data_IF_828278254865
#
_entry.id   IF_828278254865
#
_cell.length_a   1.000
_cell.length_b   1.000
_cell.length_c   1.000
_cell.angle_alpha   90.00
_cell.angle_beta   90.00
_cell.angle_gamma   90.00
#
_symmetry.space_group_name_H-M   'P 1'
#
loop_
_entity.id
_entity.type
_entity.pdbx_description
1 polymer ?
#
# COMPACT_ATOMS: atom_id res chain seq x y z
N UNK A 1 -42.49 -15.38 41.95
CA UNK A 1 -41.58 -15.55 41.46
C UNK A 1 -41.85 -15.38 39.80
N UNK A 2 -41.02 -14.88 39.11
CA UNK A 2 -41.42 -14.23 37.88
C UNK A 2 -40.54 -15.47 36.85
N UNK A 3 -41.48 -15.92 35.60
CA UNK A 3 -40.70 -17.01 34.66
C UNK A 3 -39.63 -16.85 33.69
N UNK A 4 -38.40 -17.17 33.70
CA UNK A 4 -37.00 -16.45 33.22
C UNK A 4 -37.12 -17.65 32.13
N UNK A 5 -36.19 -17.35 30.66
CA UNK A 5 -36.08 -18.39 29.36
C UNK A 5 -34.77 -18.16 29.67
N UNK A 6 -33.43 -18.81 29.58
CA UNK A 6 -32.23 -19.11 28.96
C UNK A 6 -32.76 -19.28 27.15
N UNK A 7 -31.92 -17.68 26.06
CA UNK A 7 -31.91 -18.30 24.79
C UNK A 7 -30.99 -18.33 24.45
N UNK A 8 -30.62 -19.56 23.65
CA UNK A 8 -28.96 -18.94 23.05
C UNK A 8 -29.21 -18.37 21.47
N UNK A 9 -28.80 -17.12 21.72
CA UNK A 9 -28.54 -16.23 20.45
C UNK A 9 -27.94 -16.06 19.71
N UNK A 10 -26.60 -16.46 19.76
CA UNK A 10 -25.42 -16.83 18.99
C UNK A 10 -24.58 -17.96 19.04
N UNK A 11 -23.68 -17.95 17.69
CA UNK A 11 -22.23 -19.15 18.22
C UNK A 11 -21.48 -18.99 19.61
N UNK A 12 -20.52 -19.93 20.19
CA UNK A 12 -20.32 -19.50 21.22
C UNK A 12 -19.11 -18.92 20.45
N UNK A 13 -18.37 -18.63 19.88
CA UNK A 13 -17.40 -17.78 19.30
C UNK A 13 -17.81 -16.21 19.22
N UNK A 14 -19.06 -16.40 18.77
CA UNK A 14 -19.69 -14.80 19.07
C UNK A 14 -19.72 -14.05 20.42
N UNK A 15 -20.18 -15.28 21.22
CA UNK A 15 -20.47 -14.47 22.55
C UNK A 15 -19.34 -14.89 23.79
N UNK A 16 -18.09 -14.51 22.83
CA UNK A 16 -17.41 -15.23 23.76
C UNK A 16 -16.76 -13.74 24.25
N UNK A 17 -16.68 -13.27 25.42
CA UNK A 17 -15.89 -11.86 26.41
C UNK A 17 -14.35 -12.20 26.06
N UNK A 18 -13.76 -10.70 26.36
CA UNK A 18 -12.51 -11.16 26.63
C UNK A 18 -11.78 -10.32 27.37
N UNK A 19 -10.79 -11.11 28.78
CA UNK A 19 -10.67 -10.28 29.90
C UNK A 19 -8.91 -11.32 30.01
N UNK A 20 -8.74 -11.49 29.37
CA UNK A 20 -7.04 -11.71 28.86
C UNK A 20 -6.44 -11.28 28.02
N UNK A 21 -5.28 -11.03 27.45
CA UNK A 21 -4.06 -11.22 26.45
C UNK A 21 -4.42 -12.38 25.63
N UNK A 22 -4.13 -12.87 26.21
CA UNK A 22 -4.79 -14.79 25.37
C UNK A 22 -6.14 -14.48 24.66
N UNK A 23 -7.16 -14.56 25.53
CA UNK A 23 -8.41 -14.21 24.73
C UNK A 23 -8.58 -13.18 23.71
N UNK A 24 -7.80 -12.22 23.50
CA UNK A 24 -7.49 -11.48 22.74
C UNK A 24 -6.89 -11.69 21.10
N UNK A 25 -5.95 -12.44 21.82
CA UNK A 25 -5.28 -13.29 20.56
C UNK A 25 -6.13 -13.95 19.58
N UNK A 26 -7.07 -14.68 20.64
CA UNK A 26 -7.91 -15.62 20.07
C UNK A 26 -9.07 -15.15 19.12
N UNK A 27 -9.67 -14.02 19.49
CA UNK A 27 -10.81 -13.23 19.09
C UNK A 27 -10.30 -12.58 17.83
N UNK A 28 -8.68 -12.36 18.17
CA UNK A 28 -8.53 -11.36 16.51
C UNK A 28 -8.14 -12.64 15.59
N UNK A 29 -7.64 -13.99 15.71
CA UNK A 29 -7.81 -14.66 14.78
C UNK A 29 -8.98 -15.28 13.96
N UNK A 30 -10.13 -15.26 14.66
CA UNK A 30 -11.31 -15.56 14.67
C UNK A 30 -11.52 -14.31 13.48
N UNK A 31 -11.18 -13.11 13.89
CA UNK A 31 -11.53 -12.04 13.17
C UNK A 31 -11.17 -11.94 11.85
N UNK A 32 -9.60 -11.90 12.28
CA UNK A 32 -9.04 -11.74 11.05
C UNK A 32 -9.44 -12.92 9.70
N UNK A 33 -10.04 -14.04 10.05
CA UNK A 33 -9.91 -15.31 9.43
C UNK A 33 -11.37 -14.91 8.54
N UNK A 34 -12.49 -14.46 9.38
CA UNK A 34 -13.74 -13.71 8.62
C UNK A 34 -12.98 -12.75 7.29
N UNK A 35 -12.80 -11.72 7.80
CA UNK A 35 -12.10 -10.39 6.87
C UNK A 35 -11.40 -11.25 5.86
N UNK A 36 -10.25 -12.25 5.74
CA UNK A 36 -9.41 -12.66 4.50
C UNK A 36 -10.08 -13.64 4.18
N UNK A 37 -11.81 -14.86 4.66
CA UNK A 37 -12.44 -15.27 3.65
C UNK A 37 -13.50 -14.74 3.18
N UNK A 38 -13.99 -13.36 3.55
CA UNK A 38 -14.84 -12.80 2.66
C UNK A 38 -13.96 -11.69 1.45
N UNK A 39 -12.64 -11.61 1.54
CA UNK A 39 -12.20 -11.14 0.82
C UNK A 39 -11.76 -12.38 -0.76
N UNK A 40 -11.71 -13.06 -0.14
CA UNK A 40 -11.40 -14.51 -1.27
C UNK A 40 -12.56 -15.02 -1.55
N UNK A 41 -13.80 -14.84 -0.68
CA UNK A 41 -15.19 -15.45 -1.74
C UNK A 41 -15.52 -14.34 -3.02
N UNK A 42 -14.77 -12.59 -2.82
CA UNK A 42 -15.05 -11.81 -3.94
C UNK A 42 -13.58 -12.00 -4.72
N UNK A 43 -13.16 -12.90 -4.69
CA UNK A 43 -12.11 -13.01 -5.88
C UNK A 43 -10.67 -12.42 -5.65
N UNK A 44 -10.44 -12.04 -4.15
CA UNK A 44 -8.76 -12.12 -3.78
C UNK A 44 -8.41 -13.56 -3.99
N UNK A 45 -6.82 -13.75 -4.36
CA UNK A 45 -6.31 -14.52 -3.53
C UNK A 45 -5.76 -13.87 -2.38
N UNK A 46 -5.42 -14.92 -0.99
CA UNK A 46 -4.44 -14.51 -0.09
C UNK A 46 -3.53 -15.85 -0.27
N UNK A 47 -2.85 -15.30 -0.36
CA UNK A 47 -1.79 -16.97 -0.82
C UNK A 47 -1.45 -17.69 0.52
N UNK A 48 -0.99 -17.08 1.47
CA UNK A 48 -0.70 -17.58 3.13
C UNK A 48 -1.27 -16.49 3.77
N UNK A 49 -3.07 -17.50 4.07
CA UNK A 49 -3.51 -16.28 5.12
C UNK A 49 -3.39 -16.29 6.70
N UNK A 50 -2.73 -17.60 7.33
CA UNK A 50 -1.91 -17.48 8.58
C UNK A 50 -1.03 -16.26 8.31
N UNK A 51 -0.24 -15.98 7.83
CA UNK A 51 0.52 -15.17 7.67
C UNK A 51 0.73 -13.84 7.14
N UNK A 52 -0.80 -13.62 7.08
CA UNK A 52 -1.50 -12.15 6.15
C UNK A 52 -2.43 -11.25 7.03
N UNK A 53 -1.72 -10.43 7.31
CA UNK A 53 -2.62 -9.23 7.95
C UNK A 53 -3.74 -8.53 7.43
N UNK A 54 -4.91 -8.26 7.61
CA UNK A 54 -5.77 -7.07 6.68
C UNK A 54 -6.58 -7.05 7.48
N UNK A 55 -6.89 -5.27 7.83
CA UNK A 55 -7.77 -4.37 8.43
C UNK A 55 -9.15 -4.66 7.97
N UNK A 56 -9.75 -4.75 8.34
CA UNK A 56 -11.44 -4.97 8.30
C UNK A 56 -12.08 -3.55 7.26
N UNK A 57 -11.15 -2.50 7.26
CA UNK A 57 -11.69 -1.52 6.46
C UNK A 57 -10.92 -1.48 5.03
N UNK A 58 -10.22 -2.01 5.04
CA UNK A 58 -9.10 -2.45 3.37
C UNK A 58 -10.62 -3.09 2.65
N UNK A 59 -10.07 -2.35 1.18
CA UNK A 59 -11.13 -2.85 -0.10
C UNK A 59 -10.49 -3.31 -0.89
N UNK A 60 -10.35 -4.81 -1.07
CA UNK A 60 -9.54 -5.23 -2.21
C UNK A 60 -10.30 -5.58 -3.88
N UNK A 61 -9.64 -5.40 -4.68
CA UNK A 61 -10.53 -5.47 -5.78
C UNK A 61 -10.02 -7.26 -6.27
N UNK A 62 -10.89 -7.66 -7.17
CA UNK A 62 -10.90 -8.93 -7.84
C UNK A 62 -10.01 -9.27 -8.51
N UNK A 63 -9.18 -10.48 -8.05
CA UNK A 63 -8.11 -11.23 -9.11
C UNK A 63 -7.19 -10.30 -8.70
N UNK A 64 -7.21 -9.38 -7.56
CA UNK A 64 -5.82 -9.56 -6.87
C UNK A 64 -5.06 -10.25 -5.99
N UNK A 65 -3.72 -10.43 -5.58
CA UNK A 65 -2.82 -11.55 -4.92
C UNK A 65 -2.26 -10.40 -4.00
N UNK A 66 -2.22 -11.21 -2.74
CA UNK A 66 -1.70 -10.47 -1.29
C UNK A 66 -0.63 -11.96 -0.86
N UNK A 67 0.49 -11.37 -1.55
CA UNK A 67 1.55 -12.41 -1.06
C UNK A 67 1.95 -12.69 0.38
N UNK A 68 1.90 -13.82 1.04
CA UNK A 68 2.66 -13.87 2.38
C UNK A 68 3.41 -12.63 3.24
N UNK A 69 2.99 -12.61 4.71
CA UNK A 69 4.11 -11.29 5.45
C UNK A 69 3.66 -9.87 4.86
N UNK A 70 2.63 -10.10 4.08
CA UNK A 70 1.94 -8.47 3.71
C UNK A 70 1.00 -7.82 5.14
N UNK A 71 1.55 -6.51 5.44
CA UNK A 71 0.54 -6.23 6.19
C UNK A 71 -0.08 -4.90 5.87
N UNK A 72 -1.57 -4.85 5.52
CA UNK A 72 -2.32 -4.08 5.29
C UNK A 72 -3.05 -3.12 6.59
N UNK A 73 -2.73 -2.22 7.09
CA UNK A 73 -3.33 -1.12 8.47
C UNK A 73 -3.89 -0.05 7.76
N UNK A 74 -5.02 0.05 8.04
CA UNK A 74 -5.90 1.48 7.77
C UNK A 74 -6.88 0.92 6.85
N UNK A 75 -7.39 2.68 6.15
CA UNK A 75 -8.34 2.42 5.22
C UNK A 75 -7.09 2.10 4.19
N UNK A 76 -7.41 1.41 3.24
CA UNK A 76 -6.73 1.06 2.14
C UNK A 76 -7.48 0.56 1.00
N UNK A 77 -7.40 0.78 -0.17
CA UNK A 77 -7.46 0.36 -1.27
C UNK A 77 -7.34 -0.05 -1.98
N UNK A 78 -7.42 -1.21 -2.57
CA UNK A 78 -6.40 -2.20 -3.77
C UNK A 78 -7.44 -2.65 -5.04
N UNK A 79 -7.25 -1.90 -6.03
CA UNK A 79 -7.80 -2.41 -7.55
C UNK A 79 -7.82 -3.44 -7.44
N UNK A 80 -8.22 -4.12 -8.80
CA UNK A 80 -7.93 -4.98 -9.70
C UNK A 80 -6.89 -5.74 -10.50
N UNK A 81 -6.35 -7.25 -10.38
CA UNK A 81 -5.30 -7.63 -10.71
C UNK A 81 -3.90 -7.28 -10.42
N UNK A 82 -3.91 -6.33 -8.91
CA UNK A 82 -2.99 -6.18 -8.30
C UNK A 82 -1.78 -7.11 -7.76
N UNK A 83 -1.10 -7.33 -7.55
CA UNK A 83 0.10 -7.96 -6.87
C UNK A 83 0.96 -7.24 -5.45
N UNK A 84 0.45 -8.03 -4.15
CA UNK A 84 1.61 -6.93 -3.51
C UNK A 84 2.23 -7.63 -2.71
N UNK A 85 3.10 -7.53 -2.02
CA UNK A 85 4.35 -8.15 -1.64
C UNK A 85 5.00 -9.68 -2.01
N UNK A 86 5.24 -10.48 -1.29
CA UNK A 86 5.42 -10.62 -0.02
C UNK A 86 5.70 -9.70 0.89
N UNK A 87 6.09 -9.21 2.34
CA UNK A 87 6.54 -8.25 3.04
C UNK A 87 6.15 -6.68 2.90
N UNK A 88 4.91 -6.86 2.12
CA UNK A 88 4.63 -5.50 2.18
C UNK A 88 3.89 -4.59 2.81
N UNK A 89 4.27 -3.44 3.33
CA UNK A 89 3.26 -2.76 4.14
C UNK A 89 2.82 -1.27 3.98
N UNK A 90 1.35 -1.70 3.66
CA UNK A 90 0.52 -1.02 3.10
C UNK A 90 -0.35 0.19 4.53
N UNK A 91 0.03 1.09 4.67
CA UNK A 91 -0.82 2.27 5.77
C UNK A 91 -2.02 2.86 5.00
N UNK A 92 -2.19 3.29 6.56
CA UNK A 92 -3.81 4.24 6.18
C UNK A 92 -3.37 5.35 4.74
N UNK A 93 -4.79 5.72 4.03
CA UNK A 93 -4.67 6.25 2.88
C UNK A 93 -3.71 5.83 1.68
N UNK A 94 -3.41 4.73 1.71
CA UNK A 94 -3.01 3.95 0.43
C UNK A 94 -4.12 3.24 -0.68
N UNK A 95 -4.17 4.03 -1.75
CA UNK A 95 -4.75 3.75 -2.80
C UNK A 95 -3.91 2.72 -3.92
N UNK A 96 -4.30 1.91 -4.26
CA UNK A 96 -3.17 1.44 -5.42
C UNK A 96 -4.53 1.24 -6.64
N UNK A 97 -4.60 1.62 -7.51
CA UNK A 97 -5.31 1.54 -8.35
C UNK A 97 -5.44 0.13 -9.27
N UNK A 98 -5.53 -0.26 -10.63
CA UNK A 98 -5.46 -1.28 -11.00
C UNK A 98 -4.16 -2.26 -12.03
N UNK A 99 -3.97 -2.95 -11.74
CA UNK A 99 -2.69 -4.16 -12.14
C UNK A 99 -1.61 -2.52 -11.48
N UNK A 100 -1.35 -2.41 -10.06
CA UNK A 100 0.14 -2.43 -9.66
C UNK A 100 0.43 -3.73 -9.13
N UNK A 101 1.94 -3.40 -9.04
CA UNK A 101 2.90 -4.40 -8.79
C UNK A 101 3.47 -3.80 -7.34
N UNK A 102 2.94 -3.72 -6.13
CA UNK A 102 3.88 -3.98 -5.28
C UNK A 102 5.15 -4.94 -4.64
N UNK A 103 6.18 -5.30 -4.48
CA UNK A 103 6.66 -6.45 -4.36
C UNK A 103 7.66 -5.97 -3.00
N UNK A 104 8.92 -6.96 -2.96
CA UNK A 104 9.14 -7.39 -1.30
C UNK A 104 9.66 -5.96 -0.48
N UNK A 105 9.48 -5.68 0.56
CA UNK A 105 9.99 -4.57 1.50
C UNK A 105 9.78 -3.57 1.19
N UNK A 106 8.17 -3.20 0.08
CA UNK A 106 7.85 -1.93 -0.20
C UNK A 106 6.81 -1.67 0.84
N UNK A 107 6.96 -0.26 1.10
CA UNK A 107 6.26 0.39 2.04
C UNK A 107 5.32 1.66 1.39
N UNK A 108 4.62 1.59 1.40
CA UNK A 108 3.20 2.76 0.92
C UNK A 108 2.80 3.27 2.16
N UNK A 109 2.42 4.28 1.85
CA UNK A 109 1.48 5.59 3.07
C UNK A 109 1.19 6.60 2.39
N UNK A 110 -0.86 6.98 3.09
CA UNK A 110 -1.08 8.36 2.59
C UNK A 110 -0.95 8.64 0.89
N UNK A 111 -0.60 7.56 0.31
CA UNK A 111 -0.39 7.91 -1.30
C UNK A 111 -1.09 7.11 -2.42
N UNK A 112 -1.06 7.47 -3.46
CA UNK A 112 -2.17 6.95 -4.95
C UNK A 112 -1.14 6.33 -5.76
N UNK A 113 -1.35 5.11 -5.89
CA UNK A 113 -0.64 4.65 -7.13
C UNK A 113 -1.53 4.05 -8.21
N UNK A 114 -1.51 4.92 -9.21
CA UNK A 114 -2.22 4.97 -10.56
C UNK A 114 -2.00 3.58 -11.19
N UNK A 115 -2.80 3.40 -12.51
CA UNK A 115 -2.98 2.20 -13.10
C UNK A 115 -1.83 1.73 -13.71
N UNK A 116 -1.42 0.13 -12.96
CA UNK A 116 0.16 -0.21 -14.00
C UNK A 116 1.39 0.61 -13.44
N UNK A 117 1.21 1.00 -12.52
CA UNK A 117 2.54 1.00 -11.11
C UNK A 117 3.28 -0.52 -10.96
N UNK A 118 4.97 -0.15 -11.03
CA UNK A 118 5.34 -1.14 -10.63
C UNK A 118 6.40 -0.70 -9.56
N UNK A 119 6.17 -1.05 -8.54
CA UNK A 119 7.05 -0.60 -7.32
C UNK A 119 7.63 -1.85 -6.31
N UNK A 120 8.46 -3.02 -7.07
CA UNK A 120 9.15 -4.36 -6.62
C UNK A 120 9.37 -4.56 -5.80
N UNK A 121 10.34 -3.27 -5.12
CA UNK A 121 11.81 -3.53 -4.19
C UNK A 121 11.98 -2.32 -3.12
N UNK A 122 11.98 -2.77 -2.49
CA UNK A 122 12.46 -1.91 -1.32
C UNK A 122 12.83 -0.49 -0.84
N UNK A 123 11.25 -0.01 -1.75
CA UNK A 123 10.75 1.86 -1.92
C UNK A 123 9.93 1.94 -0.54
N UNK A 124 10.33 3.27 -0.11
CA UNK A 124 8.97 3.82 0.88
C UNK A 124 8.13 4.66 -0.06
N UNK A 125 7.21 4.99 -0.55
CA UNK A 125 6.04 5.65 -0.94
C UNK A 125 5.28 6.48 -0.31
N UNK A 126 5.57 7.92 0.02
CA UNK A 126 4.32 8.05 1.25
C UNK A 126 4.46 9.51 0.67
N UNK A 127 3.19 9.93 0.85
CA UNK A 127 2.06 11.44 0.70
C UNK A 127 2.63 11.43 -0.84
N UNK A 128 2.20 10.97 -1.82
CA UNK A 128 2.38 10.84 -2.85
C UNK A 128 1.49 10.40 -4.06
N UNK A 129 1.68 11.28 -5.57
CA UNK A 129 0.63 10.89 -6.06
C UNK A 129 1.53 10.21 -7.23
N UNK A 130 1.25 9.14 -8.10
CA UNK A 130 2.41 8.01 -9.08
C UNK A 130 1.36 7.75 -10.10
N UNK A 131 1.73 8.81 -11.26
CA UNK A 131 0.61 8.92 -12.41
C UNK A 131 0.79 7.08 -12.84
N UNK A 132 0.28 7.41 -13.95
CA UNK A 132 0.15 5.41 -14.84
C UNK A 132 1.20 5.29 -15.17
N UNK A 133 1.45 3.73 -15.47
CA UNK A 133 2.36 3.24 -15.93
C UNK A 133 4.28 3.57 -15.52
N UNK A 134 4.36 3.82 -13.92
CA UNK A 134 5.61 4.43 -13.77
C UNK A 134 5.86 3.35 -13.06
N UNK A 135 7.16 2.83 -13.59
CA UNK A 135 8.34 1.92 -12.65
C UNK A 135 9.17 2.74 -11.89
N UNK A 136 9.32 2.73 -10.45
CA UNK A 136 9.72 2.64 -9.05
C UNK A 136 10.99 1.33 -9.12
N UNK A 137 12.01 2.49 -9.34
CA UNK A 137 13.34 1.43 -9.16
C UNK A 137 13.13 1.02 -7.99
N UNK A 138 13.94 0.12 -7.50
CA UNK A 138 14.91 -0.72 -6.20
C UNK A 138 15.28 0.53 -5.41
N UNK A 139 14.32 0.43 -3.76
CA UNK A 139 15.20 1.43 -2.91
C UNK A 139 15.22 2.86 -3.49
N UNK A 140 14.10 3.03 -4.30
CA UNK A 140 13.83 4.19 -4.49
C UNK A 140 12.92 5.05 -3.53
N UNK A 141 12.73 5.93 -2.66
CA UNK A 141 12.30 6.94 -1.74
C UNK A 141 11.72 8.60 -1.65
N UNK A 142 10.41 8.65 -1.62
CA UNK A 142 10.05 9.88 -1.45
C UNK A 142 10.17 10.64 -0.11
N UNK A 143 11.07 11.24 -0.25
CA UNK A 143 11.14 11.97 1.13
C UNK A 143 10.92 13.14 1.22
N UNK A 144 9.71 12.60 1.80
CA UNK A 144 8.48 13.75 2.55
C UNK A 144 8.52 13.93 3.38
N UNK A 145 9.45 13.85 4.63
CA UNK A 145 9.70 14.98 5.22
C UNK A 145 11.09 15.51 5.59
N UNK A 146 10.66 17.39 5.71
CA UNK A 146 11.66 18.17 5.70
C UNK A 146 12.57 18.21 7.32
N UNK A 147 12.30 17.78 8.32
CA UNK A 147 12.18 17.75 10.05
C UNK A 147 11.04 18.96 10.24
N UNK A 148 10.68 19.04 9.98
CA UNK A 148 9.13 19.89 10.89
C UNK A 148 7.42 19.19 10.09
N UNK A 149 7.56 19.42 8.57
CA UNK A 149 6.52 19.08 7.87
C UNK A 149 6.70 18.13 6.93
N UNK A 150 5.41 17.44 6.75
CA UNK A 150 5.31 16.23 5.20
C UNK A 150 4.97 16.81 4.56
N UNK A 151 5.31 16.67 3.29
CA UNK A 151 5.15 17.13 1.27
C UNK A 151 4.98 16.33 0.88
N UNK A 152 4.35 17.00 0.18
CA UNK A 152 3.87 16.16 -1.45
C UNK A 152 4.70 15.41 -2.37
N UNK A 153 4.79 14.77 -2.87
CA UNK A 153 5.35 14.19 -4.43
C UNK A 153 4.72 13.71 -5.30
N UNK A 154 4.61 14.59 -6.51
CA UNK A 154 3.39 14.41 -7.71
C UNK A 154 4.95 13.76 -9.22
N UNK A 155 4.21 12.23 -9.32
CA UNK A 155 4.76 12.09 -10.48
C UNK A 155 4.16 12.07 -11.57
N UNK A 156 4.54 12.47 -12.50
CA UNK A 156 3.72 11.81 -13.56
C UNK A 156 3.65 10.71 -14.40
N UNK A 157 2.89 10.73 -15.71
CA UNK A 157 2.41 9.27 -15.74
C UNK A 157 3.68 8.79 -16.82
N UNK A 158 3.81 7.29 -17.01
CA UNK A 158 4.98 6.62 -17.81
C UNK A 158 6.79 7.27 -17.25
N UNK A 159 6.72 7.93 -16.49
CA UNK A 159 8.08 8.22 -15.59
C UNK A 159 9.23 6.83 -15.26
N UNK A 160 9.89 6.74 -15.49
CA UNK A 160 11.52 6.04 -14.85
C UNK A 160 11.66 6.39 -13.99
N UNK A 161 11.82 6.01 -12.76
CA UNK A 161 12.83 6.11 -11.30
C UNK A 161 13.86 5.09 -11.31
N UNK A 162 14.98 5.71 -11.57
CA UNK A 162 15.90 4.80 -11.29
C UNK A 162 15.88 4.27 -9.88
N UNK A 163 16.55 3.16 -9.66
CA UNK A 163 17.48 2.08 -8.60
C UNK A 163 17.89 3.22 -7.49
N UNK A 164 17.97 3.42 -5.84
CA UNK A 164 18.06 4.57 -5.33
C UNK A 164 18.10 5.90 -5.29
N UNK A 165 17.40 6.22 -5.75
CA UNK A 165 16.73 7.32 -6.05
C UNK A 165 15.94 8.10 -5.22
N UNK A 166 16.35 8.85 -4.36
CA UNK A 166 15.92 9.85 -3.42
C UNK A 166 15.01 11.15 -4.43
N UNK A 167 14.06 11.20 -3.88
CA UNK A 167 12.44 12.05 -4.23
C UNK A 167 12.84 13.41 -3.39
N UNK A 168 12.99 14.18 -3.20
CA UNK A 168 12.84 15.18 -2.08
C UNK A 168 11.33 16.16 -2.28
N UNK A 169 10.38 15.96 -1.82
CA UNK A 169 9.20 16.70 -1.63
C UNK A 169 9.54 17.82 -0.96
N UNK A 170 8.66 18.66 -1.72
CA UNK A 170 7.63 18.71 -2.23
C UNK A 170 8.25 18.61 -4.23
N UNK A 171 7.83 18.22 -4.14
CA UNK A 171 8.20 17.28 -5.58
C UNK A 171 7.23 17.40 -6.94
N UNK A 172 7.35 17.90 -8.14
CA UNK A 172 6.61 17.38 -9.45
C UNK A 172 7.90 17.03 -10.88
N UNK A 173 7.76 15.62 -10.92
CA UNK A 173 7.97 15.37 -12.57
C UNK A 173 6.63 15.45 -13.17
N UNK A 174 7.22 16.02 -14.42
CA UNK A 174 6.54 15.48 -15.12
C UNK A 174 6.10 14.40 -16.22
N UNK A 175 5.18 13.78 -17.31
CA UNK A 175 5.17 12.54 -18.02
C UNK A 175 6.06 12.34 -18.55
N UNK A 176 6.59 11.44 -18.62
CA UNK A 176 8.23 10.51 -19.28
C UNK A 176 8.95 10.90 -18.34
N UNK A 177 9.11 11.73 -17.39
CA UNK A 177 10.01 12.16 -16.71
C UNK A 177 11.41 10.61 -16.56
N UNK A 178 12.57 10.41 -16.94
CA UNK A 178 13.45 9.95 -16.51
C UNK A 178 14.69 10.12 -15.51
N UNK A 179 14.37 9.43 -14.47
CA UNK A 179 15.51 9.93 -13.07
C UNK A 179 16.05 8.50 -13.03
N UNK A 180 17.61 9.16 -13.40
CA UNK A 180 18.90 7.78 -13.33
C UNK A 180 18.79 6.87 -11.91
N UNK A 181 19.56 5.86 -11.95
CA UNK A 181 19.89 5.19 -10.25
C UNK A 181 20.96 6.08 -9.39
N UNK A 182 20.38 6.46 -8.49
CA UNK A 182 21.37 6.71 -7.33
C UNK A 182 21.28 8.30 -7.63
N UNK A 183 20.31 8.76 -8.00
CA UNK A 183 20.00 10.31 -8.19
C UNK A 183 18.66 10.88 -7.06
N UNK A 184 19.24 12.39 -6.47
CA UNK A 184 18.87 13.02 -5.46
C UNK A 184 18.18 14.13 -6.59
N UNK A 185 16.78 13.80 -6.25
CA UNK A 185 16.21 15.21 -7.06
C UNK A 185 15.42 15.76 -6.03
N UNK A 186 15.55 16.97 -6.39
CA UNK A 186 14.80 17.85 -5.53
C UNK A 186 13.77 19.12 -6.79
N UNK A 187 13.36 19.93 -6.12
CA UNK A 187 12.54 20.81 -7.34
C UNK A 187 13.49 21.78 -8.38
N UNK A 188 14.28 22.45 -7.50
CA UNK A 188 15.19 22.87 -8.06
C UNK A 188 16.12 22.45 -9.84
N UNK A 189 16.71 21.03 -9.34
CA UNK A 189 16.84 20.31 -10.16
C UNK A 189 16.01 19.51 -10.94
N UNK A 190 14.90 19.73 -10.69
CA UNK A 190 14.02 18.63 -11.54
C UNK A 190 13.32 19.85 -12.59
N UNK A 191 13.45 21.03 -12.29
CA UNK A 191 12.95 22.49 -13.37
C UNK A 191 14.29 22.59 -14.36
N UNK A 192 15.39 22.43 -14.06
CA UNK A 192 16.35 22.14 -15.12
C UNK A 192 16.72 21.22 -15.98
N UNK A 193 15.78 20.22 -15.54
CA UNK A 193 15.87 19.04 -16.17
C UNK A 193 14.91 19.11 -17.39
N UNK A 194 13.43 19.43 -17.52
CA UNK A 194 13.01 20.31 -18.16
C UNK A 194 13.18 21.46 -19.57
N UNK A 195 14.66 21.50 -19.16
CA UNK A 195 15.10 22.53 -20.17
C UNK A 195 16.57 22.39 -21.08
N UNK A 196 16.26 20.79 -22.02
CA UNK A 196 17.09 20.48 -22.43
C UNK A 196 17.07 21.62 -23.26
N UNK A 197 18.50 22.18 -23.81
CA UNK A 197 19.29 22.89 -24.81
C UNK A 197 17.92 23.02 -25.68
N UNK A 198 17.82 24.32 -26.47
CA UNK A 198 17.26 24.46 -27.63
C UNK A 198 18.50 24.78 -28.21
N UNK A 199 19.29 23.91 -28.94
CA UNK A 199 20.84 23.88 -29.61
C UNK A 199 20.14 24.24 -30.77
N UNK A 200 20.56 25.75 -31.73
CA UNK A 200 20.68 26.05 -32.76
C UNK A 200 20.76 24.82 -33.68
#
# INVERSE_FOLDING_TARGET
GHKVLAVTAVPPNEARGINSRVQLTEANKIMQRRIQLELMNNGVTIVDPDNTWIDIRAQIGQDTVIEPFTYIHGEVKIGQGCRVGPFAHLRHGTVLENDVVLGVFTEVKNSTLADGVRARHHSYIGDAAVGRNVNMGADSITANFDGEKVNRTNIGNDCYIGSGAVLIAPLELKDGSHISAGTVVSQENADKLGQKEQKD
#
